data_IF_063617078549
#
_entry.id   IF_063617078549
#
_cell.length_a   1.000
_cell.length_b   1.000
_cell.length_c   1.000
_cell.angle_alpha   90.00
_cell.angle_beta   90.00
_cell.angle_gamma   90.00
#
_symmetry.space_group_name_H-M   'P 1'
#
loop_
_entity.id
_entity.type
_entity.pdbx_description
1 polymer ?
#
# COMPACT_ATOMS: atom_id res chain seq x y z
N UNK A 1 21.16 -43.93 -6.07
CA UNK A 1 19.85 -43.45 -5.44
C UNK A 1 19.43 -42.80 -4.27
N UNK A 2 20.09 -43.29 -3.47
CA UNK A 2 20.20 -42.95 -1.30
C UNK A 2 20.71 -41.43 -1.69
N UNK A 3 21.85 -41.25 -2.40
CA UNK A 3 22.42 -39.71 -2.34
C UNK A 3 21.79 -38.91 -3.14
N UNK A 4 21.04 -38.83 -4.33
CA UNK A 4 20.45 -38.19 -5.05
C UNK A 4 18.76 -37.86 -4.27
N UNK A 5 18.05 -39.10 -3.70
CA UNK A 5 17.11 -38.40 -2.71
C UNK A 5 17.16 -37.64 -1.74
N UNK A 6 18.44 -37.82 -1.02
CA UNK A 6 18.71 -36.86 0.02
C UNK A 6 19.10 -35.59 0.41
N UNK A 7 19.71 -35.63 -1.65
CA UNK A 7 19.62 -34.16 -1.79
C UNK A 7 18.30 -33.36 -2.21
N UNK A 8 17.42 -34.26 -2.92
CA UNK A 8 16.43 -33.69 -3.38
C UNK A 8 15.34 -33.34 -2.46
N UNK A 9 15.40 -34.39 -0.98
CA UNK A 9 15.08 -33.45 0.15
C UNK A 9 15.57 -32.61 0.91
N UNK A 10 16.53 -32.34 0.94
CA UNK A 10 17.27 -30.69 1.46
C UNK A 10 16.95 -30.19 0.62
N UNK A 11 17.24 -29.97 -0.88
CA UNK A 11 16.72 -28.97 -1.63
C UNK A 11 15.18 -28.80 -1.14
N UNK A 12 14.88 -29.42 -1.50
CA UNK A 12 12.26 -29.44 -1.01
C UNK A 12 12.63 -28.81 0.33
N UNK A 13 13.13 -28.81 1.43
CA UNK A 13 13.14 -28.69 2.99
C UNK A 13 13.60 -27.17 3.02
N UNK A 14 14.47 -26.71 2.00
CA UNK A 14 15.61 -25.44 1.67
C UNK A 14 14.25 -24.60 1.18
N UNK A 15 13.66 -25.02 0.41
CA UNK A 15 12.33 -24.09 -0.37
C UNK A 15 11.11 -24.06 0.80
N UNK A 16 10.68 -24.67 1.06
CA UNK A 16 9.88 -24.58 2.43
C UNK A 16 10.11 -24.05 3.27
N UNK A 17 11.78 -24.04 3.92
CA UNK A 17 11.92 -23.11 4.96
C UNK A 17 12.15 -21.72 4.71
N UNK A 18 12.60 -21.06 3.17
CA UNK A 18 12.52 -20.32 2.67
C UNK A 18 10.83 -20.05 2.12
N UNK A 19 9.90 -20.25 2.13
CA UNK A 19 8.89 -19.65 1.76
C UNK A 19 7.86 -19.56 3.39
N UNK A 20 8.21 -20.72 4.19
CA UNK A 20 8.04 -20.15 5.84
C UNK A 20 8.56 -18.65 6.12
N UNK A 21 9.35 -18.58 6.10
CA UNK A 21 10.36 -17.68 6.89
C UNK A 21 9.70 -16.13 5.64
N UNK A 22 9.75 -16.49 4.67
CA UNK A 22 9.30 -14.86 3.91
C UNK A 22 8.15 -14.73 4.26
N UNK A 23 8.09 -13.32 4.88
CA UNK A 23 6.70 -12.60 5.29
C UNK A 23 5.84 -12.64 3.92
N UNK A 24 5.05 -13.29 4.06
CA UNK A 24 3.91 -13.04 3.31
C UNK A 24 3.12 -12.01 3.80
N UNK A 25 3.74 -10.95 2.57
CA UNK A 25 2.90 -9.28 2.70
C UNK A 25 1.42 -9.82 2.43
N UNK A 26 0.64 -9.34 2.84
CA UNK A 26 -0.95 -9.82 3.01
C UNK A 26 -1.10 -8.99 1.49
N UNK A 27 -1.48 -9.65 0.31
CA UNK A 27 -1.72 -8.62 -0.93
C UNK A 27 -2.94 -7.48 -0.48
N UNK A 28 -2.59 -6.78 -0.68
CA UNK A 28 -3.35 -5.24 -0.25
C UNK A 28 -4.89 -5.85 -1.62
N UNK A 29 -5.55 -5.54 -0.95
CA UNK A 29 -7.39 -5.54 -2.03
C UNK A 29 -7.78 -4.48 -2.35
N UNK A 30 -7.46 -3.72 -3.82
CA UNK A 30 -7.31 -2.53 -4.17
C UNK A 30 -8.73 -2.70 -4.63
N UNK A 31 -10.08 -2.02 -3.64
CA UNK A 31 -11.39 -1.50 -4.49
C UNK A 31 -11.25 -0.70 -5.53
N UNK A 32 -12.38 -0.87 -6.54
CA UNK A 32 -12.42 0.23 -7.61
C UNK A 32 -11.77 0.05 -9.10
N UNK A 33 -12.10 0.23 -10.01
CA UNK A 33 -12.02 -0.34 -11.33
C UNK A 33 -11.39 1.80 -11.90
N UNK A 34 -10.54 1.47 -12.83
CA UNK A 34 -9.88 2.63 -13.53
C UNK A 34 -9.94 2.40 -15.41
N UNK A 35 -9.84 3.12 -15.74
CA UNK A 35 -9.78 3.85 -17.15
C UNK A 35 -7.91 3.79 -17.89
N UNK A 36 -7.58 4.83 -16.84
CA UNK A 36 -6.40 5.40 -16.79
C UNK A 36 -5.17 5.31 -16.04
N UNK A 37 -5.31 4.05 -14.89
CA UNK A 37 -4.39 3.48 -14.38
C UNK A 37 -4.81 2.07 -14.78
N UNK A 38 -3.38 1.31 -14.85
CA UNK A 38 -3.57 -0.35 -14.56
C UNK A 38 -4.01 -1.24 -13.28
N UNK A 39 -4.38 -2.03 -13.57
CA UNK A 39 -3.99 -2.81 -11.92
C UNK A 39 -2.83 -2.37 -11.29
N UNK A 40 -1.83 -3.03 -11.99
CA UNK A 40 -0.36 -3.31 -11.23
C UNK A 40 -0.19 -1.35 -10.81
N UNK A 41 -0.33 -0.73 -11.69
CA UNK A 41 -0.47 0.69 -10.84
C UNK A 41 -0.93 1.34 -9.84
N UNK A 42 -2.22 0.86 -9.41
CA UNK A 42 -2.93 0.76 -8.21
C UNK A 42 -2.78 0.26 -7.35
N UNK A 43 -2.56 -0.99 -7.89
CA UNK A 43 -1.32 -1.84 -6.75
C UNK A 43 -0.46 -1.75 -6.14
N UNK A 44 0.79 -0.90 -6.99
CA UNK A 44 1.90 -0.60 -6.40
C UNK A 44 1.76 0.71 -5.55
N UNK A 45 0.46 1.81 -6.05
CA UNK A 45 0.10 3.11 -5.13
C UNK A 45 -0.12 2.23 -3.90
N UNK A 46 -1.01 1.41 -3.85
CA UNK A 46 -1.88 1.11 -2.71
C UNK A 46 -0.75 0.18 -1.73
N UNK A 47 0.04 -0.28 -1.92
CA UNK A 47 1.20 -1.25 -1.18
C UNK A 47 1.79 -0.17 -0.46
N UNK A 48 2.37 0.78 -1.11
CA UNK A 48 3.01 2.53 0.14
C UNK A 48 1.91 2.40 0.97
N UNK A 49 0.98 2.52 1.04
CA UNK A 49 -0.77 3.23 1.52
C UNK A 49 -0.34 1.80 3.20
N UNK A 50 -0.34 0.71 2.65
CA UNK A 50 -0.38 -0.33 3.43
C UNK A 50 1.07 -0.64 4.26
N UNK A 51 2.45 -0.59 3.50
CA UNK A 51 3.40 0.16 4.19
C UNK A 51 3.46 0.69 5.24
N UNK A 52 2.93 2.19 5.24
CA UNK A 52 2.61 2.94 6.32
C UNK A 52 1.74 3.07 7.43
N UNK A 53 1.08 1.89 6.91
CA UNK A 53 -0.34 2.02 7.83
C UNK A 53 0.29 0.70 8.85
N UNK A 54 0.81 -0.20 8.24
CA UNK A 54 1.94 -0.99 8.63
C UNK A 54 2.91 -0.66 10.37
N UNK A 55 3.27 0.53 9.45
CA UNK A 55 4.13 1.67 10.26
C UNK A 55 3.53 1.53 11.69
N UNK A 56 2.32 1.80 11.56
CA UNK A 56 1.68 2.33 12.90
C UNK A 56 1.39 1.03 13.77
N UNK A 57 2.14 1.37 14.97
CA UNK A 57 1.98 -0.11 15.64
C UNK A 57 0.96 -0.56 16.28
N UNK A 58 0.19 -1.64 15.60
CA UNK A 58 -0.97 -2.57 16.53
C UNK A 58 -1.54 -1.74 15.59
N UNK A 59 -1.67 -0.86 14.57
CA UNK A 59 -2.84 -0.85 13.38
C UNK A 59 -3.14 -2.03 12.21
N UNK A 60 -4.04 -2.00 12.30
CA UNK A 60 -4.47 -3.40 10.80
C UNK A 60 -4.86 -2.62 10.11
N UNK A 61 -4.83 -2.24 8.42
CA UNK A 61 -5.20 -2.29 7.56
C UNK A 61 -6.40 -3.49 7.07
N UNK A 62 -7.61 -3.03 6.70
CA UNK A 62 -8.58 -3.70 6.36
C UNK A 62 -9.15 -3.82 4.81
N UNK A 63 -8.93 -2.44 4.10
CA UNK A 63 -8.99 -2.03 2.99
C UNK A 63 -8.77 -1.07 2.25
N UNK A 64 -8.07 -1.05 1.05
CA UNK A 64 -7.75 0.24 0.22
C UNK A 64 -9.46 0.38 -0.89
N UNK A 65 -9.42 1.55 -1.09
CA UNK A 65 -10.37 1.87 -1.88
C UNK A 65 -10.19 2.65 -2.75
N UNK A 66 -9.61 2.95 -4.08
CA UNK A 66 -9.71 3.96 -5.10
C UNK A 66 -10.66 4.74 -5.38
N UNK A 67 -10.59 6.14 -5.47
CA UNK A 67 -11.90 7.11 -5.18
C UNK A 67 -11.67 7.30 -6.79
N UNK A 68 -11.54 6.79 -7.93
CA UNK A 68 -11.67 6.58 -9.36
C UNK A 68 -10.75 8.23 -10.58
N UNK A 69 -11.21 7.98 -11.34
CA UNK A 69 -10.57 8.58 -12.15
C UNK A 69 -10.59 10.10 -12.42
N UNK A 70 -11.73 10.84 -11.91
CA UNK A 70 -12.25 12.20 -11.80
C UNK A 70 -11.62 12.65 -10.68
N UNK A 71 -11.55 12.00 -9.83
CA UNK A 71 -11.14 12.30 -8.31
C UNK A 71 -9.51 12.98 -8.41
N UNK A 72 -8.77 11.73 -8.55
CA UNK A 72 -7.67 11.74 -9.12
C UNK A 72 -6.67 12.39 -9.91
N UNK A 73 -7.54 12.90 -11.06
CA UNK A 73 -7.53 14.19 -12.25
C UNK A 73 -7.25 15.27 -11.40
N UNK A 74 -8.51 15.56 -10.85
CA UNK A 74 -9.19 16.85 -10.12
C UNK A 74 -8.03 17.47 -9.41
N UNK A 75 -7.22 16.13 -8.52
CA UNK A 75 -6.10 16.70 -7.32
C UNK A 75 -4.63 16.47 -8.03
N UNK A 76 -4.43 16.57 -8.95
CA UNK A 76 -3.20 16.85 -9.26
C UNK A 76 -2.58 17.93 -9.30
N UNK A 77 -3.78 19.29 -9.31
CA UNK A 77 -3.14 20.17 -9.00
C UNK A 77 -2.81 20.88 -7.56
N UNK A 78 -3.76 20.20 -6.70
CA UNK A 78 -3.02 19.45 -5.54
C UNK A 78 -2.10 19.13 -5.31
N UNK A 79 -1.99 18.20 -5.72
CA UNK A 79 -0.83 17.19 -5.82
C UNK A 79 0.77 17.76 -6.01
N UNK A 80 0.28 18.76 -6.61
CA UNK A 80 1.79 19.62 -7.27
C UNK A 80 1.43 20.83 -6.23
N UNK A 81 0.95 21.57 -5.65
CA UNK A 81 1.33 22.42 -4.64
C UNK A 81 1.91 21.50 -3.57
N UNK A 82 1.73 20.21 -3.25
CA UNK A 82 2.21 19.84 -2.27
C UNK A 82 4.16 19.74 -2.59
N UNK A 83 4.49 19.71 -3.99
CA UNK A 83 5.77 19.49 -4.76
C UNK A 83 6.90 20.23 -3.51
N UNK A 84 7.73 19.29 -3.45
CA UNK A 84 8.79 20.17 -3.12
C UNK A 84 9.96 20.42 -3.81
N UNK A 85 11.43 20.88 -3.82
CA UNK A 85 12.20 21.13 -4.41
C UNK A 85 12.17 21.22 -6.16
N UNK A 86 11.23 21.83 -6.88
CA UNK A 86 10.71 22.20 -8.18
C UNK A 86 10.31 21.11 -9.23
N UNK A 87 9.89 19.36 -8.23
CA UNK A 87 9.42 18.81 -8.93
C UNK A 87 7.88 18.80 -9.06
N UNK A 88 7.70 18.41 -10.81
CA UNK A 88 6.16 18.45 -11.17
C UNK A 88 5.88 17.68 -11.64
N UNK A 89 4.55 17.14 -10.96
CA UNK A 89 3.89 16.01 -11.21
C UNK A 89 3.01 16.03 -12.06
N UNK A 90 3.17 14.59 -13.05
CA UNK A 90 2.14 14.43 -14.54
C UNK A 90 1.09 13.77 -13.86
N UNK A 91 1.01 12.64 -12.94
CA UNK A 91 0.06 12.23 -12.50
C UNK A 91 -0.36 12.07 -11.17
N UNK A 92 -1.88 12.06 -10.89
CA UNK A 92 -2.00 11.93 -9.51
C UNK A 92 -2.93 10.65 -9.38
N UNK A 93 -3.02 9.81 -7.89
CA UNK A 93 -3.97 9.35 -7.47
C UNK A 93 -4.22 8.98 -6.32
N UNK A 94 -5.39 9.07 -6.07
CA UNK A 94 -6.50 9.22 -4.68
C UNK A 94 -6.89 7.84 -4.13
N UNK A 95 -6.96 7.34 -2.67
CA UNK A 95 -7.41 6.82 -2.54
C UNK A 95 -7.95 6.70 -0.88
N UNK A 96 -9.02 5.80 -0.10
CA UNK A 96 -9.39 5.71 0.55
C UNK A 96 -8.77 4.37 1.53
N UNK A 97 -8.48 4.63 2.49
CA UNK A 97 -8.23 3.18 3.64
C UNK A 97 -9.03 3.03 4.93
N UNK A 98 -9.19 2.04 5.01
CA UNK A 98 -9.89 2.05 6.33
C UNK A 98 -9.13 0.57 7.30
N UNK A 99 -8.84 1.16 8.25
CA UNK A 99 -7.77 0.67 9.17
C UNK A 99 -8.24 0.63 10.74
N UNK A 100 -8.04 0.23 11.38
CA UNK A 100 -8.40 -0.17 13.04
C UNK A 100 -7.47 0.33 13.93
N UNK A 101 -7.17 0.66 15.15
CA UNK A 101 -6.14 1.27 15.97
C UNK A 101 -6.19 -0.03 17.31
N UNK A 102 -4.88 -0.44 17.66
CA UNK A 102 -4.88 -1.47 18.89
C UNK A 102 -6.25 -0.92 19.69
N UNK A 103 -6.17 -2.40 20.44
CA UNK A 103 -7.19 -2.45 21.51
C UNK A 103 -6.09 -2.00 23.16
N UNK A 104 -4.93 -2.44 22.39
CA UNK A 104 -3.82 -2.11 24.06
C UNK A 104 -2.97 -1.50 23.62
N UNK A 105 -2.20 -0.33 24.66
CA UNK A 105 -1.14 0.39 23.81
C UNK A 105 -1.46 1.02 22.58
N UNK A 106 -2.63 1.47 22.58
CA UNK A 106 -3.23 2.31 21.38
C UNK A 106 -2.13 3.54 21.74
N UNK A 107 -1.17 4.04 21.76
CA UNK A 107 -0.87 5.47 21.87
C UNK A 107 -1.38 6.61 21.69
N UNK A 108 -1.94 7.11 20.76
CA UNK A 108 -2.14 8.70 20.18
C UNK A 108 -3.91 8.27 19.81
N UNK A 109 -3.57 6.57 19.87
CA UNK A 109 -5.10 6.62 18.93
C UNK A 109 -5.89 5.95 19.89
N UNK A 110 -7.21 6.20 19.44
CA UNK A 110 -8.66 5.51 20.37
C UNK A 110 -8.34 4.33 20.13
N UNK A 111 -8.39 3.67 21.54
CA UNK A 111 -7.99 2.00 21.20
C UNK A 111 -9.43 1.73 20.70
N UNK A 112 -8.98 0.48 19.51
CA UNK A 112 -9.78 -0.32 18.98
C UNK A 112 -10.76 0.63 18.08
N UNK A 113 -10.61 1.51 17.41
CA UNK A 113 -11.26 2.74 16.79
C UNK A 113 -11.11 2.21 15.23
N UNK A 114 -12.08 2.62 14.08
CA UNK A 114 -12.17 2.36 12.83
C UNK A 114 -11.66 3.95 12.21
N UNK A 115 -10.72 3.77 11.83
CA UNK A 115 -10.44 4.86 10.78
C UNK A 115 -10.49 4.90 9.07
N UNK A 116 -10.78 6.24 8.55
CA UNK A 116 -10.82 6.35 7.45
C UNK A 116 -10.06 7.57 6.99
N UNK A 117 -9.05 7.04 6.43
CA UNK A 117 -8.32 8.20 5.89
C UNK A 117 -7.99 8.34 4.17
N UNK A 118 -7.79 9.81 4.25
CA UNK A 118 -7.41 10.10 2.63
C UNK A 118 -6.19 9.67 2.04
N UNK A 119 -5.55 9.36 0.89
CA UNK A 119 -4.37 9.57 0.61
C UNK A 119 -3.96 9.88 -0.66
N UNK A 120 -3.05 10.75 -1.33
CA UNK A 120 -3.08 11.48 -2.04
C UNK A 120 -1.62 11.15 -2.59
N UNK A 121 -1.31 10.17 -3.68
CA UNK A 121 -0.13 9.99 -4.01
C UNK A 121 0.09 10.56 -5.86
N UNK A 122 1.06 10.98 -6.03
CA UNK A 122 1.71 11.31 -7.47
C UNK A 122 2.77 11.02 -7.91
N UNK A 123 3.21 11.05 -8.83
CA UNK A 123 3.94 10.49 -9.85
C UNK A 123 4.48 11.15 -10.89
N UNK A 124 5.88 11.22 -11.73
CA UNK A 124 6.22 12.09 -12.77
C UNK A 124 6.57 10.91 -14.17
N UNK A 125 5.99 11.29 -14.93
CA UNK A 125 6.06 10.20 -16.20
C UNK A 125 6.19 8.68 -16.08
N UNK A 126 4.93 7.98 -15.54
CA UNK A 126 4.72 6.93 -15.51
C UNK A 126 5.79 6.06 -14.31
N UNK A 127 6.61 6.99 -13.68
CA UNK A 127 7.48 6.21 -12.48
C UNK A 127 7.07 6.25 -11.44
N UNK A 128 7.86 5.80 -10.29
CA UNK A 128 7.13 5.48 -8.66
C UNK A 128 5.86 5.96 -8.49
N UNK A 129 5.31 5.49 -7.58
CA UNK A 129 4.05 6.43 -6.80
C UNK A 129 4.95 6.80 -5.61
N UNK A 130 4.39 8.28 -5.07
CA UNK A 130 4.89 8.87 -3.55
C UNK A 130 3.71 9.64 -2.95
N UNK A 131 3.90 9.05 -1.96
CA UNK A 131 3.14 9.70 -1.01
C UNK A 131 3.09 11.13 -0.38
N UNK A 132 2.51 11.85 -0.74
CA UNK A 132 2.23 13.41 -0.67
C UNK A 132 1.85 13.71 0.50
N UNK A 133 0.87 13.44 1.03
CA UNK A 133 -0.41 13.71 2.69
C UNK A 133 -1.11 13.06 2.25
N UNK A 134 -1.94 12.35 3.94
CA UNK A 134 -2.68 11.82 4.02
C UNK A 134 -2.96 12.09 5.47
N UNK A 135 -4.86 11.62 5.66
CA UNK A 135 -5.76 12.15 6.67
C UNK A 135 -6.74 11.74 6.64
N UNK A 136 -7.78 12.34 7.66
CA UNK A 136 -8.80 11.87 7.65
C UNK A 136 -10.09 12.18 6.24
N UNK A 137 -10.61 11.63 6.01
CA UNK A 137 -11.44 11.38 4.92
C UNK A 137 -12.78 12.19 5.01
#
# INVERSE_FOLDING_TARGET
MKKLIRIALCVLLGIVLIWVFTPQIPAVTVHGESEIYTREDRQSAARLISDTVNSFEGCKLYAVKYEGDEVSKKNLEYCNSLAVDGVTYSESIVFTSYFRSPIFNAGAWNPNDLYSWSWYLARTNGGEWEILTYGYA
#
